data_IF_488384003239
#
_entry.id   IF_488384003239
#
_cell.length_a   1.000
_cell.length_b   1.000
_cell.length_c   1.000
_cell.angle_alpha   90.00
_cell.angle_beta   90.00
_cell.angle_gamma   90.00
#
_symmetry.space_group_name_H-M   'P 1'
#
loop_
_entity.id
_entity.type
_entity.pdbx_description
1 polymer ?
#
# COMPACT_ATOMS: atom_id res chain seq x y z
N UNK A 1 -13.27 1.61 -13.12
CA UNK A 1 -12.12 0.79 -12.66
C UNK A 1 -12.20 0.86 -11.61
N UNK A 2 -11.34 0.25 -10.29
CA UNK A 2 -11.03 1.11 -9.04
C UNK A 2 -9.36 0.79 -8.79
N UNK A 3 -9.01 1.68 -8.51
CA UNK A 3 -7.31 2.11 -8.43
C UNK A 3 -7.33 1.80 -6.77
N UNK A 4 -6.62 0.96 -6.45
CA UNK A 4 -5.77 0.83 -4.81
C UNK A 4 -4.05 1.61 -4.59
N UNK A 5 -4.14 2.67 -4.38
CA UNK A 5 -2.64 3.29 -3.73
C UNK A 5 -2.49 3.03 -2.34
N UNK A 6 -1.20 2.18 -2.15
CA UNK A 6 0.05 2.38 -1.03
C UNK A 6 0.57 2.80 -0.75
N UNK A 7 0.61 4.36 -0.21
CA UNK A 7 1.43 5.02 0.38
C UNK A 7 2.87 4.59 1.24
N UNK A 8 4.02 4.37 0.61
CA UNK A 8 4.98 4.49 1.53
C UNK A 8 5.72 5.74 2.50
N UNK A 9 6.72 5.78 2.69
CA UNK A 9 7.02 6.49 3.57
C UNK A 9 7.34 8.15 2.31
N UNK A 10 6.85 9.37 3.06
CA UNK A 10 6.56 10.01 2.75
C UNK A 10 5.16 10.38 1.84
N UNK A 11 4.26 9.91 2.37
CA UNK A 11 3.20 9.94 1.50
C UNK A 11 1.67 8.94 2.62
N UNK A 12 1.53 10.35 3.51
CA UNK A 12 0.52 9.92 4.43
C UNK A 12 -0.53 10.63 4.73
N UNK A 13 -1.22 11.19 3.57
CA UNK A 13 -2.35 12.04 3.32
C UNK A 13 -2.79 11.94 1.53
N UNK A 14 -4.18 11.74 1.70
CA UNK A 14 -5.06 11.95 0.56
C UNK A 14 -6.08 12.05 0.86
N UNK A 15 -6.89 13.16 1.76
CA UNK A 15 -8.06 13.60 1.63
C UNK A 15 -8.20 13.38 2.89
N UNK A 16 -9.77 14.45 3.24
CA UNK A 16 -10.57 14.34 4.68
C UNK A 16 -11.25 13.02 4.77
N UNK A 17 -11.70 12.15 4.09
CA UNK A 17 -12.33 11.03 4.64
C UNK A 17 -12.15 9.87 4.29
N UNK A 18 -12.01 9.01 4.97
CA UNK A 18 -11.95 7.58 5.20
C UNK A 18 -12.77 6.86 5.16
N UNK A 19 -12.97 5.75 4.64
CA UNK A 19 -13.77 4.66 5.20
C UNK A 19 -13.10 3.67 6.36
N UNK A 20 -13.63 3.17 7.37
CA UNK A 20 -13.50 2.36 8.22
C UNK A 20 -14.05 0.52 7.76
N UNK A 21 -12.75 -0.35 7.16
CA UNK A 21 -13.31 -1.34 6.63
C UNK A 21 -13.03 -2.46 7.62
N UNK A 22 -13.84 -3.26 7.49
CA UNK A 22 -13.74 -4.50 8.52
C UNK A 22 -13.03 -5.60 7.75
N UNK A 23 -12.29 -6.18 7.97
CA UNK A 23 -11.91 -7.30 7.08
C UNK A 23 -11.51 -8.83 8.53
N UNK A 24 -11.16 -9.58 7.88
CA UNK A 24 -10.99 -11.10 8.72
C UNK A 24 -9.65 -10.90 9.27
N UNK A 25 -8.84 -9.83 9.18
CA UNK A 25 -7.83 -9.74 10.13
C UNK A 25 -7.86 -8.65 11.03
N UNK A 26 -8.54 -7.73 11.00
CA UNK A 26 -9.29 -6.55 11.62
C UNK A 26 -9.29 -4.87 11.05
N UNK A 27 -9.25 -3.84 11.30
CA UNK A 27 -10.34 -3.04 10.96
C UNK A 27 -9.02 -2.01 10.06
N UNK A 28 -9.49 -1.18 9.06
CA UNK A 28 -8.56 -0.69 8.38
C UNK A 28 -9.40 0.62 7.68
N UNK A 29 -8.74 1.73 8.03
CA UNK A 29 -9.20 2.89 7.31
C UNK A 29 -8.70 2.89 6.48
N UNK A 30 -9.45 3.32 5.06
CA UNK A 30 -9.43 3.43 3.21
C UNK A 30 -10.10 4.33 3.22
N UNK A 31 -8.76 5.35 2.85
CA UNK A 31 -9.29 6.85 2.10
C UNK A 31 -9.66 6.83 1.00
N UNK A 32 -10.84 7.72 0.57
CA UNK A 32 -11.55 7.21 -0.40
C UNK A 32 -11.83 8.79 -1.33
N UNK A 33 -11.40 8.77 -2.91
CA UNK A 33 -11.66 9.87 -3.71
C UNK A 33 -11.91 9.39 -4.97
N UNK A 34 -12.84 10.43 -5.62
CA UNK A 34 -13.30 10.13 -7.25
C UNK A 34 -12.93 11.12 -8.30
N UNK A 35 -11.85 10.86 -8.71
CA UNK A 35 -11.42 11.88 -9.81
C UNK A 35 -11.01 11.65 -11.23
N UNK A 36 -11.67 12.69 -12.22
CA UNK A 36 -11.64 12.05 -13.59
C UNK A 36 -12.22 10.87 -13.70
N UNK A 37 -13.60 10.35 -13.32
CA UNK A 37 -14.38 9.16 -13.60
C UNK A 37 -13.65 8.02 -12.67
N UNK A 38 -12.34 7.97 -12.18
CA UNK A 38 -11.90 6.92 -11.69
C UNK A 38 -12.15 7.29 -9.73
N UNK A 39 -12.36 5.83 -9.57
CA UNK A 39 -11.99 6.10 -8.09
C UNK A 39 -11.01 5.08 -7.48
N UNK A 40 -10.34 5.71 -6.66
CA UNK A 40 -9.63 5.37 -5.93
C UNK A 40 -9.44 5.26 -4.24
N UNK A 41 -8.63 4.59 -3.72
CA UNK A 41 -9.24 3.45 -2.22
C UNK A 41 -6.84 3.99 -2.23
N UNK A 42 -7.13 4.92 -1.07
CA UNK A 42 -5.84 5.17 -0.91
C UNK A 42 -5.76 4.42 0.96
N UNK A 43 -4.19 3.59 1.13
CA UNK A 43 -4.31 3.20 2.28
C UNK A 43 -2.35 3.74 2.67
N UNK A 44 -1.99 4.03 4.13
CA UNK A 44 -1.08 4.76 3.97
C UNK A 44 -0.66 3.40 4.97
N UNK A 45 0.56 3.02 4.22
CA UNK A 45 0.79 1.56 4.70
C UNK A 45 1.78 1.49 6.48
N UNK A 46 1.73 2.88 6.49
CA UNK A 46 2.92 3.22 8.54
C UNK A 46 1.75 3.89 9.04
N UNK A 47 0.28 4.12 8.33
CA UNK A 47 -0.88 4.59 9.30
C UNK A 47 -0.95 5.97 9.08
N UNK A 48 -2.05 6.39 9.12
CA UNK A 48 -1.91 8.21 8.89
C UNK A 48 -1.10 8.68 10.07
N UNK A 49 -0.52 8.49 10.82
CA UNK A 49 0.42 9.14 11.93
C UNK A 49 1.86 8.42 11.66
N UNK A 50 2.03 7.55 10.78
CA UNK A 50 3.51 7.13 10.07
C UNK A 50 4.16 6.22 11.31
N UNK A 51 3.28 5.88 12.59
CA UNK A 51 3.77 5.24 13.51
C UNK A 51 4.35 3.91 13.54
N UNK A 52 3.80 2.90 12.64
CA UNK A 52 4.04 1.80 12.45
C UNK A 52 4.62 1.00 11.82
N UNK A 53 5.83 0.70 12.02
CA UNK A 53 7.05 0.61 11.93
C UNK A 53 6.66 -1.12 10.84
N UNK A 54 7.55 -1.03 9.57
CA UNK A 54 7.23 -2.11 8.74
C UNK A 54 7.27 -3.81 9.11
N UNK A 55 7.31 -3.79 10.43
CA UNK A 55 7.34 -4.88 10.85
C UNK A 55 6.08 -5.04 11.59
N UNK A 56 5.17 -4.42 12.16
CA UNK A 56 3.88 -4.24 12.67
C UNK A 56 2.61 -3.81 11.55
N UNK A 57 3.00 -3.85 10.35
CA UNK A 57 2.00 -3.71 9.27
C UNK A 57 1.40 -4.80 9.50
N UNK A 58 -0.13 -4.30 8.86
CA UNK A 58 -0.87 -5.79 8.79
C UNK A 58 -1.14 -6.00 7.18
N UNK A 59 -0.43 -6.56 6.76
CA UNK A 59 -0.82 -6.27 5.27
C UNK A 59 -1.53 -7.39 4.65
N UNK A 60 -2.28 -8.12 5.69
CA UNK A 60 -3.28 -9.40 5.15
C UNK A 60 -4.91 -8.21 5.49
N UNK A 61 -4.36 -7.43 6.36
CA UNK A 61 -5.89 -6.46 6.85
C UNK A 61 -5.77 -5.57 5.24
N UNK A 62 -4.74 -4.95 5.18
CA UNK A 62 -4.72 -4.35 4.21
C UNK A 62 -5.43 -4.36 2.65
N UNK A 63 -4.85 -5.77 1.99
CA UNK A 63 -4.86 -6.28 1.15
C UNK A 63 -6.48 -6.59 1.05
N UNK A 64 -7.38 -7.07 2.13
CA UNK A 64 -8.53 -7.62 2.11
C UNK A 64 -9.18 -6.42 2.18
N UNK A 65 -8.71 -5.22 2.66
CA UNK A 65 -9.60 -4.23 3.06
C UNK A 65 -9.93 -3.74 1.30
N UNK A 66 -9.03 -3.38 0.65
CA UNK A 66 -9.14 -2.95 -0.98
C UNK A 66 -9.93 -3.96 -1.77
N UNK A 67 -9.51 -5.16 -1.36
CA UNK A 67 -10.17 -6.32 -2.18
C UNK A 67 -12.15 -6.09 -1.89
N UNK A 68 -12.10 -5.49 -0.36
CA UNK A 68 -13.88 -5.74 -0.03
C UNK A 68 -14.18 -4.49 -0.49
N UNK A 69 -13.62 -3.54 -0.75
CA UNK A 69 -13.75 -1.94 -1.48
C UNK A 69 -13.78 -2.48 -3.20
N UNK A 70 -13.08 -3.56 -3.39
CA UNK A 70 -13.31 -4.54 -5.43
C UNK A 70 -12.38 -3.43 -6.10
N UNK A 71 -11.36 -3.10 -5.69
CA UNK A 71 -10.15 -2.45 -6.53
C UNK A 71 -9.77 -3.78 -7.36
N UNK A 72 -9.11 -3.27 -8.18
CA UNK A 72 -8.65 -4.41 -9.81
C UNK A 72 -7.37 -4.45 -9.64
N UNK A 73 -6.49 -3.36 -9.12
CA UNK A 73 -5.46 -2.69 -9.79
C UNK A 73 -4.57 -2.07 -8.61
N UNK A 74 -3.88 -2.65 -7.57
CA UNK A 74 -2.80 -1.87 -6.93
C UNK A 74 -1.73 -0.85 -7.41
N UNK A 75 -1.35 -0.08 -7.14
CA UNK A 75 0.16 0.90 -7.47
C UNK A 75 0.43 1.30 -5.60
N UNK A 76 2.13 0.34 -5.56
CA UNK A 76 2.28 0.63 -4.34
C UNK A 76 3.63 1.52 -4.44
N UNK A 77 3.65 2.44 -3.28
CA UNK A 77 4.87 3.34 -3.55
C UNK A 77 5.86 3.21 -2.49
N UNK A 78 6.86 2.88 -2.58
CA UNK A 78 7.97 2.74 -1.41
C UNK A 78 9.10 3.18 -1.68
N UNK A 79 9.53 3.74 -0.85
CA UNK A 79 11.16 4.51 -1.03
C UNK A 79 12.34 3.52 -0.31
N UNK A 80 13.05 3.48 -1.62
CA UNK A 80 13.80 2.45 -1.45
C UNK A 80 15.92 2.91 -1.43
N UNK A 81 16.65 2.18 -1.03
CA UNK A 81 18.07 2.18 -1.39
C UNK A 81 18.30 1.85 -2.80
N UNK A 82 18.87 1.90 -3.67
CA UNK A 82 19.73 1.70 -4.84
C UNK A 82 21.05 1.11 -4.28
N UNK A 83 20.74 -0.31 -5.10
CA UNK A 83 22.37 -1.37 -5.10
C UNK A 83 23.33 -0.96 -6.61
N UNK A 84 22.64 -0.09 -7.57
CA UNK A 84 23.27 0.20 -8.64
C UNK A 84 23.94 1.64 -8.42
N UNK A 85 24.89 1.63 -8.72
CA UNK A 85 25.65 3.30 -8.76
C UNK A 85 24.82 4.48 -9.97
N UNK A 86 24.75 3.31 -10.96
CA UNK A 86 23.71 4.01 -11.99
C UNK A 86 22.52 4.89 -11.86
N UNK A 87 21.98 4.29 -10.75
CA UNK A 87 20.32 4.33 -10.39
C UNK A 87 20.36 5.32 -8.79
N UNK A 88 20.37 6.75 -9.60
CA UNK A 88 21.47 7.89 -8.39
C UNK A 88 19.77 8.09 -7.64
N UNK A 89 19.79 8.84 -6.09
CA UNK A 89 18.57 9.67 -5.33
C UNK A 89 17.75 10.04 -6.10
N UNK A 90 16.40 10.47 -5.48
CA UNK A 90 15.49 10.58 -6.52
C UNK A 90 15.09 10.32 -7.98
N UNK A 91 15.70 9.31 -8.08
CA UNK A 91 15.09 8.59 -9.54
C UNK A 91 13.75 7.28 -9.40
N UNK A 92 12.80 7.70 -10.13
CA UNK A 92 12.05 6.45 -10.41
C UNK A 92 12.46 5.03 -10.85
N UNK A 93 11.76 3.91 -10.15
CA UNK A 93 12.35 2.74 -10.42
C UNK A 93 10.92 1.62 -10.94
N UNK A 94 10.66 1.43 -11.66
CA UNK A 94 9.44 0.02 -11.67
C UNK A 94 10.01 -1.27 -11.08
N UNK A 95 9.96 -2.16 -10.40
CA UNK A 95 10.64 -3.20 -10.45
C UNK A 95 9.90 -4.30 -10.73
N UNK A 96 10.23 -5.25 -11.74
CA UNK A 96 9.79 -6.95 -12.21
C UNK A 96 9.56 -7.79 -11.07
N UNK A 97 10.41 -7.92 -10.34
CA UNK A 97 10.99 -9.24 -9.35
C UNK A 97 11.63 -8.22 -8.28
N UNK A 98 11.71 -9.45 -7.44
CA UNK A 98 11.84 -9.16 -5.87
C UNK A 98 12.71 -10.40 -5.13
N UNK A 99 13.34 -10.26 -4.48
CA UNK A 99 13.63 -11.09 -3.57
C UNK A 99 13.31 -10.99 -2.22
N UNK A 100 12.55 -11.97 -1.44
CA UNK A 100 12.28 -11.58 0.04
C UNK A 100 12.97 -12.25 0.75
N UNK A 101 13.60 -11.47 1.83
CA UNK A 101 14.40 -11.24 2.68
C UNK A 101 13.68 -11.11 4.38
N UNK A 102 12.32 -11.27 4.55
CA UNK A 102 11.56 -10.74 5.80
C UNK A 102 11.82 -12.11 6.27
N UNK A 103 11.90 -11.68 7.74
CA UNK A 103 11.99 -13.08 8.70
C UNK A 103 10.32 -13.28 8.85
N UNK A 104 9.51 -13.31 8.37
CA UNK A 104 8.02 -13.22 8.55
C UNK A 104 7.45 -14.27 7.44
N UNK A 105 6.88 -15.31 7.58
CA UNK A 105 6.59 -16.19 6.31
C UNK A 105 5.06 -15.48 6.43
N UNK A 106 5.42 -15.10 4.98
CA UNK A 106 4.44 -14.22 4.29
C UNK A 106 3.85 -15.38 3.12
N UNK A 107 2.54 -15.79 3.58
CA UNK A 107 1.68 -16.48 2.72
C UNK A 107 1.32 -16.40 1.52
N UNK A 108 2.16 -16.15 0.50
CA UNK A 108 1.47 -15.80 -1.40
C UNK A 108 0.38 -17.10 -1.50
N UNK A 109 -0.30 -16.89 -1.23
CA UNK A 109 -1.44 -18.00 -1.55
C UNK A 109 -1.77 -17.25 -2.94
N UNK A 110 -0.98 -17.88 -3.65
CA UNK A 110 -1.65 -18.03 -5.59
C UNK A 110 -2.40 -18.84 -5.44
N UNK A 111 -4.12 -18.89 -6.16
CA UNK A 111 -5.00 -19.60 -6.30
C UNK A 111 -5.71 -19.33 -7.99
#
# INVERSE_FOLDING_TARGET
MRIGLIGGTGIYDFGDSFLTIETLYGKVDVWFSKKNGQEIFFLPRHGKEHKKPPHRVNYMANIHALKNCKVERIIALSTVGSMRENIKPGSIFIPSDFIDATNKQLFLIMK
#
